data_IF_519619859681
#
_entry.id   IF_519619859681
#
_cell.length_a   1.000
_cell.length_b   1.000
_cell.length_c   1.000
_cell.angle_alpha   90.00
_cell.angle_beta   90.00
_cell.angle_gamma   90.00
#
_symmetry.space_group_name_H-M   'P 1'
#
loop_
_entity.id
_entity.type
_entity.pdbx_description
1 polymer ?
#
# COMPACT_ATOMS: atom_id res chain seq x y z
N UNK A 1 0.19 11.35 -0.56
CA UNK A 1 -0.84 11.35 -1.42
C UNK A 1 -1.76 10.15 -2.08
N UNK A 2 -0.69 8.69 -1.93
CA UNK A 2 -1.46 7.44 -2.89
C UNK A 2 -2.77 7.12 -1.84
N UNK A 3 -2.79 7.23 -0.72
CA UNK A 3 -3.78 6.43 0.34
C UNK A 3 -4.48 7.74 1.09
N UNK A 4 -6.02 7.70 0.58
CA UNK A 4 -6.57 9.63 1.39
C UNK A 4 -6.50 9.42 2.82
N UNK A 5 -6.64 7.98 3.37
CA UNK A 5 -6.44 7.45 5.35
C UNK A 5 -5.18 7.63 6.11
N UNK A 6 -4.20 8.19 4.68
CA UNK A 6 -2.84 7.68 5.11
C UNK A 6 -2.11 6.66 6.26
N UNK A 7 -2.53 5.50 6.08
CA UNK A 7 -1.93 4.67 6.45
C UNK A 7 -1.10 3.54 5.30
N UNK A 8 -0.04 4.46 5.18
CA UNK A 8 1.16 3.61 4.21
C UNK A 8 2.26 3.92 4.58
N UNK A 9 2.89 3.48 4.79
CA UNK A 9 4.55 3.50 5.67
C UNK A 9 5.55 2.76 4.82
N UNK A 10 6.50 3.81 4.66
CA UNK A 10 8.00 3.06 4.43
C UNK A 10 8.35 2.20 5.43
N UNK A 11 8.53 1.02 5.05
CA UNK A 11 9.67 -0.07 5.59
C UNK A 11 10.66 0.13 6.34
N UNK A 12 11.16 0.54 7.22
CA UNK A 12 12.43 0.75 7.57
C UNK A 12 13.69 -0.58 7.96
N UNK A 13 12.85 -1.60 7.27
CA UNK A 13 14.08 -3.04 8.00
C UNK A 13 13.83 -3.89 6.85
N UNK A 14 12.32 -3.63 5.59
CA UNK A 14 12.05 -4.31 4.76
C UNK A 14 12.58 -3.52 3.53
N UNK A 15 13.04 -4.27 2.23
CA UNK A 15 12.92 -4.05 0.97
C UNK A 15 12.69 -5.26 -0.54
N UNK A 16 11.99 -4.26 -1.20
CA UNK A 16 12.03 -5.88 -2.29
C UNK A 16 12.80 -6.28 -3.06
N UNK A 17 12.99 -7.56 -4.12
CA UNK A 17 14.41 -7.94 -4.51
C UNK A 17 15.24 -6.46 -5.17
N UNK A 18 14.14 -5.60 -5.97
CA UNK A 18 15.08 -4.38 -6.58
C UNK A 18 16.20 -3.54 -5.76
N UNK A 19 15.85 -3.88 -4.11
CA UNK A 19 16.54 -2.74 -3.13
C UNK A 19 15.86 -1.60 -2.70
N UNK A 20 14.77 -1.50 -3.43
CA UNK A 20 13.74 -0.70 -3.04
C UNK A 20 13.00 -0.93 -1.80
N UNK A 21 12.78 0.00 -0.92
CA UNK A 21 11.66 -0.02 0.61
C UNK A 21 10.36 -0.51 0.63
N UNK A 22 9.84 -0.86 0.57
CA UNK A 22 8.46 -1.46 1.08
C UNK A 22 7.75 -0.81 1.48
N UNK A 23 6.50 -0.85 1.04
CA UNK A 23 5.02 -0.02 1.57
C UNK A 23 4.17 -0.95 2.79
N UNK A 24 4.53 -0.63 4.00
CA UNK A 24 3.55 -1.14 5.33
C UNK A 24 2.48 -0.99 5.53
N UNK A 25 1.69 -1.42 5.62
CA UNK A 25 0.13 -0.80 5.88
C UNK A 25 -0.19 -1.07 7.77
N UNK A 26 -0.62 0.39 8.13
CA UNK A 26 -0.04 0.76 9.67
C UNK A 26 -1.69 0.04 10.12
N UNK A 27 -2.78 0.67 9.50
CA UNK A 27 -4.06 0.36 9.91
C UNK A 27 -5.11 0.26 9.19
N UNK A 28 -5.01 -1.40 9.42
CA UNK A 28 -5.43 -1.70 7.70
C UNK A 28 -7.13 -1.93 7.93
N UNK A 29 -7.75 -1.36 8.92
CA UNK A 29 -9.11 -1.21 9.01
C UNK A 29 -9.71 -0.18 8.99
N UNK A 30 -8.74 1.27 8.51
CA UNK A 30 -9.14 2.70 7.89
C UNK A 30 -9.33 1.89 6.50
N UNK A 31 -8.79 1.08 6.17
CA UNK A 31 -8.60 1.19 4.33
C UNK A 31 -10.17 1.44 4.18
N UNK A 32 -10.47 2.70 2.48
CA UNK A 32 -11.75 2.75 2.48
C UNK A 32 -12.35 1.95 0.87
N UNK A 33 -10.85 0.89 0.63
CA UNK A 33 -11.30 0.12 -0.65
C UNK A 33 -10.73 1.23 -1.68
N UNK A 34 -10.74 2.53 -1.33
CA UNK A 34 -10.34 3.34 -2.96
C UNK A 34 -9.17 2.74 -3.57
N UNK A 35 -8.68 2.03 -4.21
CA UNK A 35 -7.93 1.38 -5.07
C UNK A 35 -6.82 1.95 -5.37
N UNK A 36 -6.90 3.21 -5.00
CA UNK A 36 -5.30 4.44 -5.58
C UNK A 36 -4.13 3.73 -4.95
N UNK A 37 -3.80 2.90 -4.26
CA UNK A 37 -2.57 3.21 -4.25
C UNK A 37 -1.74 1.48 -5.10
N UNK A 38 -3.20 0.58 -5.14
CA UNK A 38 -2.72 -0.50 -6.16
C UNK A 38 -2.79 0.24 -7.34
N UNK A 39 -3.43 1.63 -7.94
CA UNK A 39 -3.54 1.90 -9.48
C UNK A 39 -1.78 2.31 -9.70
N UNK A 40 -1.40 3.27 -8.46
CA UNK A 40 -0.39 3.78 -8.43
C UNK A 40 1.03 3.45 -8.22
N UNK A 41 1.30 1.72 -7.86
CA UNK A 41 1.66 0.78 -7.19
C UNK A 41 2.88 0.52 -8.79
N UNK A 42 4.13 0.64 -8.88
CA UNK A 42 4.95 0.51 -10.21
C UNK A 42 5.06 -0.95 -10.15
N UNK A 43 5.13 -2.08 -9.55
CA UNK A 43 5.44 -3.28 -8.82
C UNK A 43 4.32 -4.28 -8.79
N UNK A 44 3.27 -3.43 -8.45
CA UNK A 44 1.78 -3.93 -8.68
C UNK A 44 1.51 -4.79 -7.71
N UNK A 45 2.17 -4.22 -6.72
CA UNK A 45 2.41 -5.31 -5.10
C UNK A 45 1.17 -5.43 -4.33
N UNK A 46 0.36 -4.79 -4.57
CA UNK A 46 -0.87 -4.16 -3.57
C UNK A 46 -1.91 -4.29 -4.48
N UNK A 47 -2.79 -5.44 -3.87
CA UNK A 47 -4.28 -5.85 -4.27
C UNK A 47 -5.09 -5.35 -3.15
N UNK A 48 -5.97 -4.32 -3.81
CA UNK A 48 -7.70 -4.18 -3.03
C UNK A 48 -8.71 -5.16 -3.82
N UNK A 49 -9.10 -5.52 -2.51
CA UNK A 49 -10.66 -6.27 -2.58
C UNK A 49 -11.74 -5.46 -1.73
N UNK A 50 -12.96 -5.82 -2.52
CA UNK A 50 -13.70 -5.04 -2.47
C UNK A 50 -14.81 -5.71 -1.77
N UNK A 51 -15.73 -6.24 -1.12
CA UNK A 51 -17.12 -7.29 -0.68
C UNK A 51 -18.29 -6.47 -0.63
N UNK A 52 -19.11 -7.33 -1.67
CA UNK A 52 -20.10 -6.79 -2.02
C UNK A 52 -21.02 -7.24 -0.70
#
# INVERSE_FOLDING_TARGET
MACPVNILVLSQEQANSKGNAIIEVTEPEKCTSCARCAQICPDTAITVYRNK
#
